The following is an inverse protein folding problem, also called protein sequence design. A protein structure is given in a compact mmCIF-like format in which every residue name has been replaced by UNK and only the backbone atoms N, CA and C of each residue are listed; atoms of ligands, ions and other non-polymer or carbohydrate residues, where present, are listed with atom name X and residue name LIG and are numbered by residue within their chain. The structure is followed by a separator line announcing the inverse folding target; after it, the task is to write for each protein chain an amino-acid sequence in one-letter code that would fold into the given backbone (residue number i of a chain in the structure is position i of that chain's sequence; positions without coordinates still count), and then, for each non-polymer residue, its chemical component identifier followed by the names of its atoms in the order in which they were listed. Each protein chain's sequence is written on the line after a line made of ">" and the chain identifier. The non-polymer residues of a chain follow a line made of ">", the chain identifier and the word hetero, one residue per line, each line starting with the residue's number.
data_IF_503820699907
#
_entry.id   IF_503820699907
#
_cell.length_a   1.000
_cell.length_b   1.000
_cell.length_c   1.000
_cell.angle_alpha   90.00
_cell.angle_beta   90.00
_cell.angle_gamma   90.00
#
_symmetry.space_group_name_H-M   'P 1'
#
loop_
_entity.id
_entity.type
_entity.pdbx_description
1 polymer ?
#
# COMPACT_ATOMS: atom_id res chain seq x y z
N UNK A 1 6.16 -23.27 -0.03
CA UNK A 1 7.80 -23.43 0.52
C UNK A 1 8.10 -24.54 1.25
N UNK A 2 7.17 -25.15 2.04
CA UNK A 2 7.53 -26.49 2.83
C UNK A 2 8.15 -27.67 2.01
N UNK A 3 7.25 -28.09 1.05
CA UNK A 3 7.28 -28.95 0.13
C UNK A 3 8.69 -28.90 -0.76
N UNK A 4 9.11 -27.77 -1.18
CA UNK A 4 10.52 -27.50 -1.64
C UNK A 4 11.79 -27.67 -0.64
N UNK A 5 11.88 -27.19 0.70
CA UNK A 5 12.65 -27.51 1.53
C UNK A 5 12.73 -29.00 2.08
N UNK A 6 11.73 -29.61 1.51
CA UNK A 6 11.72 -31.04 2.14
C UNK A 6 12.33 -31.95 0.93
N UNK A 7 11.94 -31.67 -0.17
CA UNK A 7 12.70 -32.02 -1.30
C UNK A 7 14.11 -32.04 -1.08
N UNK A 8 14.58 -30.74 -0.96
CA UNK A 8 15.74 -30.25 -1.26
C UNK A 8 16.62 -31.19 0.42
N UNK A 9 16.27 -30.97 1.51
CA UNK A 9 16.67 -31.41 2.64
C UNK A 9 17.08 -33.57 2.01
N UNK A 10 15.71 -34.04 1.94
CA UNK A 10 15.68 -35.62 1.87
C UNK A 10 16.74 -36.11 1.44
N UNK A 11 17.31 -35.82 0.71
CA UNK A 11 18.93 -36.62 0.19
C UNK A 11 19.92 -36.32 1.52
N UNK A 12 19.93 -35.55 1.79
CA UNK A 12 21.01 -34.98 2.60
C UNK A 12 20.59 -35.74 3.81
N UNK A 13 19.72 -36.85 4.12
CA UNK A 13 19.36 -37.11 5.38
C UNK A 13 19.37 -36.43 6.76
N UNK A 14 18.92 -35.08 7.27
CA UNK A 14 19.76 -34.77 8.13
C UNK A 14 18.31 -34.93 9.43
N UNK A 15 19.09 -34.81 10.78
CA UNK A 15 18.77 -35.43 11.96
C UNK A 15 17.38 -34.88 12.16
N UNK A 16 16.49 -35.70 12.83
CA UNK A 16 15.45 -35.41 13.12
C UNK A 16 14.73 -34.19 13.89
N UNK A 17 16.02 -33.57 14.39
CA UNK A 17 15.01 -32.21 14.79
C UNK A 17 15.01 -31.34 13.55
N UNK A 18 15.68 -31.42 12.43
CA UNK A 18 15.66 -30.11 11.36
C UNK A 18 14.36 -30.83 10.93
N UNK A 19 14.28 -32.06 11.11
CA UNK A 19 12.16 -32.39 10.65
C UNK A 19 11.17 -31.47 10.76
N UNK A 20 11.86 -31.40 12.95
CA UNK A 20 10.69 -31.40 13.60
C UNK A 20 10.88 -29.37 13.62
N UNK A 21 11.79 -28.96 13.43
CA UNK A 21 12.03 -27.58 13.72
C UNK A 21 11.37 -27.19 11.82
N UNK A 22 11.48 -27.70 10.90
CA UNK A 22 10.83 -27.98 9.61
C UNK A 22 9.29 -27.76 9.77
N UNK A 23 9.09 -28.53 10.74
CA UNK A 23 7.23 -28.83 11.04
C UNK A 23 7.04 -27.81 11.68
N UNK A 24 7.90 -27.26 12.55
CA UNK A 24 7.83 -26.10 13.39
C UNK A 24 7.21 -24.97 12.75
N UNK A 25 8.21 -24.35 11.65
CA UNK A 25 8.55 -23.37 11.12
C UNK A 25 7.01 -23.25 10.04
N UNK A 26 6.99 -24.72 9.15
CA UNK A 26 5.97 -24.38 8.28
C UNK A 26 4.49 -24.46 8.46
N UNK A 27 4.24 -25.46 9.64
CA UNK A 27 2.81 -24.93 10.48
C UNK A 27 2.73 -24.65 11.67
N UNK A 28 3.20 -24.53 12.61
CA UNK A 28 3.00 -23.90 13.96
C UNK A 28 3.17 -22.67 13.89
N UNK A 29 4.63 -22.02 13.24
CA UNK A 29 4.87 -20.54 13.13
C UNK A 29 3.86 -19.54 12.41
N UNK A 30 2.92 -19.39 11.67
CA UNK A 30 2.05 -18.78 10.90
C UNK A 30 1.40 -18.85 11.67
N UNK A 31 0.38 -19.54 12.93
CA UNK A 31 -0.05 -19.11 13.66
C UNK A 31 0.15 -18.59 14.72
N UNK A 32 1.21 -18.79 15.42
CA UNK A 32 1.85 -17.94 16.25
C UNK A 32 2.09 -16.64 16.00
N UNK A 33 3.31 -16.66 14.83
CA UNK A 33 2.50 -15.21 14.19
C UNK A 33 1.84 -14.44 14.47
N UNK A 34 0.72 -14.65 13.74
CA UNK A 34 -0.38 -14.28 13.36
C UNK A 34 -1.07 -14.14 15.37
N UNK A 35 -1.43 -15.04 16.18
CA UNK A 35 -1.55 -14.61 17.32
C UNK A 35 -0.92 -13.62 18.07
N UNK A 36 0.68 -13.58 17.62
CA UNK A 36 1.59 -12.53 18.45
C UNK A 36 1.27 -10.87 17.68
N UNK A 37 1.19 -11.25 16.51
CA UNK A 37 0.35 -9.67 15.69
C UNK A 37 -0.80 -9.25 16.19
N UNK A 38 -1.84 -10.02 16.22
CA UNK A 38 -3.13 -9.87 16.74
C UNK A 38 -2.91 -9.27 18.06
N UNK A 39 -2.66 -9.44 19.39
CA UNK A 39 -2.16 -9.14 20.53
C UNK A 39 -1.66 -8.17 20.57
N UNK A 40 -0.42 -7.86 19.96
CA UNK A 40 0.16 -6.70 19.71
C UNK A 40 -0.05 -5.31 20.03
N UNK A 41 0.53 -4.52 20.88
CA UNK A 41 -0.49 -2.91 21.10
C UNK A 41 0.09 -2.47 19.68
N UNK A 42 0.94 -2.73 18.86
CA UNK A 42 1.20 -2.28 17.29
C UNK A 42 1.03 -3.58 16.57
N UNK A 43 -0.09 -4.09 16.15
CA UNK A 43 0.06 -4.86 15.34
C UNK A 43 0.82 -5.13 13.93
N UNK A 44 0.96 -3.68 13.57
CA UNK A 44 2.00 -3.75 12.35
C UNK A 44 3.61 -4.23 12.77
N UNK A 45 3.71 -3.13 14.15
CA UNK A 45 5.33 -3.30 13.78
C UNK A 45 5.61 -4.72 14.08
N UNK A 46 4.36 -5.46 14.84
CA UNK A 46 4.86 -6.40 15.36
C UNK A 46 4.83 -7.75 14.06
N UNK A 47 4.06 -7.51 13.14
CA UNK A 47 3.93 -8.10 11.75
C UNK A 47 5.54 -8.14 11.08
N UNK A 48 5.74 -6.60 10.96
CA UNK A 48 6.93 -6.51 10.41
C UNK A 48 8.03 -6.83 11.20
N UNK A 49 8.01 -7.59 12.94
CA UNK A 49 9.21 -8.21 13.22
C UNK A 49 9.03 -9.69 12.97
N UNK A 50 7.81 -10.19 12.43
CA UNK A 50 7.58 -11.78 12.44
C UNK A 50 7.95 -12.04 10.73
N UNK A 51 7.91 -11.09 10.00
CA UNK A 51 8.59 -10.82 8.34
C UNK A 51 10.19 -10.78 8.79
N UNK A 52 10.69 -10.02 9.51
CA UNK A 52 12.15 -10.39 9.51
C UNK A 52 12.50 -11.60 10.31
N UNK A 53 11.90 -12.24 11.35
CA UNK A 53 12.24 -13.64 11.76
C UNK A 53 12.47 -14.76 10.34
N UNK A 54 10.94 -14.34 9.81
CA UNK A 54 10.95 -14.99 8.49
C UNK A 54 11.91 -15.24 7.43
N UNK A 55 13.04 -13.81 7.36
CA UNK A 55 13.85 -13.63 6.45
C UNK A 55 14.82 -14.36 6.51
N UNK A 56 14.90 -14.61 8.37
CA UNK A 56 16.24 -15.22 8.85
C UNK A 56 16.29 -16.83 8.79
N UNK A 57 14.87 -17.21 8.99
CA UNK A 57 14.42 -18.78 8.24
C UNK A 57 14.88 -18.81 7.18
N UNK A 58 14.76 -18.24 6.04
CA UNK A 58 14.91 -18.45 4.76
C UNK A 58 16.31 -18.53 4.52
N UNK A 59 16.91 -17.68 5.06
CA UNK A 59 18.63 -17.56 5.01
C UNK A 59 19.13 -18.96 5.62
N UNK A 60 18.45 -19.52 7.01
CA UNK A 60 18.80 -20.79 7.56
C UNK A 60 18.27 -22.13 6.25
N UNK A 61 17.57 -21.90 6.31
CA UNK A 61 16.65 -22.87 5.35
C UNK A 61 17.45 -23.43 4.17
N UNK A 62 18.24 -22.09 3.20
CA UNK A 62 18.60 -22.06 2.28
C UNK A 62 20.31 -22.56 2.51
N UNK A 63 21.10 -22.30 3.58
CA UNK A 63 22.39 -23.20 4.10
C UNK A 63 21.95 -24.37 4.40
N UNK A 64 20.55 -25.01 4.85
CA UNK A 64 20.61 -26.18 5.27
C UNK A 64 20.11 -26.87 4.36
N UNK A 65 19.52 -26.48 3.47
CA UNK A 65 19.75 -27.22 1.82
C UNK A 65 20.99 -27.23 0.79
N UNK A 66 21.95 -26.77 1.57
CA UNK A 66 23.95 -27.07 0.77
C UNK A 66 23.27 -25.93 -0.28
N UNK A 67 22.44 -24.55 -0.23
CA UNK A 67 22.58 -23.89 -1.09
C UNK A 67 21.97 -24.61 -2.46
N UNK A 68 21.01 -25.63 -2.63
CA UNK A 68 20.39 -26.06 -3.68
C UNK A 68 19.91 -24.92 -3.99
N UNK A 69 20.27 -24.45 -5.69
CA UNK A 69 19.75 -22.96 -6.01
C UNK A 69 18.46 -23.03 -6.33
N UNK A 70 17.59 -24.31 -7.14
CA UNK A 70 15.67 -23.46 -7.14
C UNK A 70 15.30 -23.65 -6.03
N UNK A 71 15.30 -25.12 -4.84
CA UNK A 71 14.71 -24.30 -3.61
C UNK A 71 14.95 -23.44 -3.30
N UNK A 72 16.09 -22.92 -2.78
CA UNK A 72 16.82 -21.78 -1.98
C UNK A 72 16.26 -20.29 -2.36
N UNK A 73 16.48 -20.29 -3.94
CA UNK A 73 15.81 -19.17 -4.43
C UNK A 73 14.56 -18.87 -4.29
N UNK A 74 13.63 -20.02 -4.91
CA UNK A 74 12.30 -19.89 -4.76
C UNK A 74 11.71 -19.22 -3.29
N UNK A 75 12.30 -19.93 -1.86
CA UNK A 75 12.42 -19.63 -0.69
C UNK A 75 12.47 -17.93 -0.45
N UNK A 76 13.86 -17.86 -0.96
CA UNK A 76 13.96 -16.48 -0.39
C UNK A 76 13.34 -15.30 -1.28
N UNK A 77 13.26 -15.70 -2.34
CA UNK A 77 12.24 -14.82 -3.56
C UNK A 77 10.59 -14.71 -2.68
N UNK A 78 10.27 -15.62 -2.34
CA UNK A 78 8.85 -15.76 -1.34
C UNK A 78 9.23 -14.76 -0.38
N UNK A 79 10.28 -14.94 0.54
CA UNK A 79 10.01 -14.24 1.86
C UNK A 79 10.48 -12.32 1.07
N UNK A 80 10.90 -12.09 0.44
CA UNK A 80 11.44 -11.08 -0.13
C UNK A 80 10.21 -10.10 -1.00
N UNK A 81 9.69 -10.98 -1.54
CA UNK A 81 8.13 -10.26 -2.50
C UNK A 81 6.80 -10.14 -0.61
N UNK A 82 7.17 -11.02 0.05
CA UNK A 82 6.25 -10.69 1.10
C UNK A 82 6.76 -9.39 2.11
N UNK A 83 7.88 -9.53 2.00
CA UNK A 83 8.61 -7.97 2.74
C UNK A 83 8.17 -6.85 2.02
N UNK A 84 8.36 -6.69 0.49
CA UNK A 84 7.65 -6.12 -0.22
C UNK A 84 6.12 -5.86 -0.13
N UNK A 85 5.58 -6.19 -0.18
CA UNK A 85 4.10 -6.31 -0.37
C UNK A 85 3.57 -5.33 1.27
N UNK A 86 4.31 -6.19 2.14
CA UNK A 86 4.02 -5.28 3.69
C UNK A 86 4.51 -4.17 3.94
N UNK A 87 5.71 -3.90 3.92
CA UNK A 87 6.18 -2.48 3.77
C UNK A 87 6.88 -2.01 2.90
N UNK A 88 7.23 -2.47 1.74
CA UNK A 88 7.81 -1.96 0.57
C UNK A 88 9.05 -1.95 0.78
N UNK A 89 10.40 -1.31 -0.33
CA UNK A 89 11.47 -0.81 -0.21
C UNK A 89 12.53 -1.23 1.15
N UNK A 90 12.10 -0.90 2.31
CA UNK A 90 12.69 -0.31 3.37
C UNK A 90 13.28 -2.19 4.17
N UNK A 91 11.55 -2.48 4.17
CA UNK A 91 11.62 -3.99 4.15
C UNK A 91 12.11 -5.25 3.93
N UNK A 92 12.00 -5.05 2.38
CA UNK A 92 12.80 -5.61 1.58
C UNK A 92 13.70 -5.85 1.85
N UNK A 93 15.07 -4.35 1.68
CA UNK A 93 16.67 -4.28 1.93
C UNK A 93 17.27 -5.38 3.71
N UNK A 94 16.38 -4.87 4.59
CA UNK A 94 16.40 -5.23 5.48
C UNK A 94 16.24 -6.97 5.87
N UNK A 95 15.72 -7.44 5.14
CA UNK A 95 14.86 -8.69 4.97
C UNK A 95 16.20 -9.43 3.99
N UNK A 96 16.68 -8.67 3.12
CA UNK A 96 17.38 -9.43 2.16
C UNK A 96 18.82 -9.45 2.68
N UNK A 97 19.69 -8.38 4.09
CA UNK A 97 20.84 -8.40 4.67
C UNK A 97 20.82 -9.57 5.52
N UNK A 98 19.10 -9.72 6.05
CA UNK A 98 18.78 -10.59 7.61
C UNK A 98 19.22 -12.20 6.72
N UNK A 99 18.63 -12.54 5.58
CA UNK A 99 18.07 -13.63 4.93
C UNK A 99 19.78 -13.80 4.22
N UNK A 100 21.17 -13.15 4.24
CA UNK A 100 22.27 -13.26 3.80
C UNK A 100 23.13 -13.62 4.76
N UNK A 101 22.98 -12.67 5.90
CA UNK A 101 23.71 -12.89 7.12
C UNK A 101 23.69 -14.16 8.07
N UNK A 102 22.03 -14.73 7.84
CA UNK A 102 21.75 -15.93 8.55
C UNK A 102 21.99 -17.29 7.64
N UNK A 103 22.36 -16.94 6.25
CA UNK A 103 22.97 -18.00 5.77
C UNK A 103 24.40 -18.06 5.43
N UNK A 104 24.58 -16.99 5.69
CA UNK A 104 26.57 -17.45 6.15
C UNK A 104 26.58 -17.86 7.02
N UNK A 105 25.73 -17.13 8.42
CA UNK A 105 25.97 -17.82 9.63
C UNK A 105 26.03 -19.21 10.02
N UNK A 106 24.80 -19.90 9.17
CA UNK A 106 24.33 -21.23 8.79
C UNK A 106 25.35 -21.97 8.30
N UNK A 107 25.84 -21.50 7.17
CA UNK A 107 26.75 -22.14 6.09
C UNK A 107 27.99 -22.32 6.51
N UNK A 108 28.67 -21.35 7.42
CA UNK A 108 29.67 -21.32 8.03
C UNK A 108 29.98 -22.26 9.63
N UNK A 109 28.90 -22.52 10.09
CA UNK A 109 28.85 -23.46 11.12
C UNK A 109 28.46 -24.77 10.33
N UNK A 110 28.18 -25.20 9.01
CA UNK A 110 27.96 -26.64 8.85
C UNK A 110 29.09 -26.72 7.63
N UNK A 111 29.88 -26.20 7.77
CA UNK A 111 31.14 -26.03 7.32
C UNK A 111 30.95 -25.68 5.62
N UNK A 112 30.23 -25.23 4.90
CA UNK A 112 30.02 -24.66 3.78
C UNK A 112 29.81 -25.60 2.76
N UNK A 113 28.52 -27.15 2.91
CA UNK A 113 28.36 -27.67 2.13
C UNK A 113 27.40 -26.90 1.13
N UNK A 114 27.80 -27.01 -0.47
CA UNK A 114 27.74 -26.07 -1.30
C UNK A 114 27.56 -27.12 -2.58
N UNK A 115 25.99 -27.84 -2.47
CA UNK A 115 25.12 -28.55 -4.08
C UNK A 115 24.53 -27.70 -4.49
N UNK A 116 25.14 -27.19 -5.77
CA UNK A 116 23.88 -26.18 -5.83
C UNK A 116 22.64 -26.97 -7.30
N UNK A 117 23.00 -27.67 -7.29
CA UNK A 117 22.53 -28.49 -8.71
C UNK A 117 21.30 -29.16 -7.33
N UNK A 118 20.08 -28.64 -8.64
CA UNK A 118 18.84 -29.66 -8.77
C UNK A 118 18.22 -31.19 -8.95
N UNK A 119 17.40 -31.66 -8.16
CA UNK A 119 17.40 -32.80 -9.04
C UNK A 119 16.19 -32.52 -9.79
N UNK A 120 15.84 -33.10 -11.05
CA UNK A 120 14.58 -33.38 -11.37
C UNK A 120 13.24 -33.11 -10.48
N UNK A 121 12.97 -34.11 -9.79
CA UNK A 121 12.37 -34.12 -8.69
C UNK A 121 11.82 -32.67 -7.92
N UNK A 122 13.18 -32.46 -7.38
CA UNK A 122 13.01 -30.99 -6.95
C UNK A 122 12.52 -29.85 -7.59
N UNK A 123 12.94 -29.62 -9.07
CA UNK A 123 12.53 -28.80 -9.78
C UNK A 123 10.90 -28.84 -10.20
N UNK A 124 10.38 -30.28 -10.23
CA UNK A 124 8.88 -30.51 -9.99
C UNK A 124 8.31 -29.99 -9.03
N UNK A 125 8.87 -30.28 -7.76
CA UNK A 125 8.20 -29.64 -6.84
C UNK A 125 8.04 -28.48 -6.43
N UNK A 126 9.22 -27.75 -7.45
CA UNK A 126 9.29 -26.59 -6.92
C UNK A 126 8.27 -25.14 -8.10
N UNK A 127 7.84 -25.95 -8.99
CA UNK A 127 7.17 -25.51 -9.89
C UNK A 127 5.68 -24.77 -9.51
N UNK A 128 4.85 -25.59 -8.96
CA UNK A 128 3.61 -24.88 -8.11
C UNK A 128 4.04 -24.05 -7.54
N UNK A 129 4.85 -23.66 -6.34
CA UNK A 129 4.84 -22.61 -5.52
C UNK A 129 5.52 -21.23 -6.43
N UNK A 130 6.60 -21.66 -7.45
CA UNK A 130 7.12 -20.58 -8.61
C UNK A 130 5.88 -20.22 -9.57
N UNK A 131 4.61 -20.91 -9.84
CA UNK A 131 3.56 -20.45 -10.39
C UNK A 131 2.62 -19.85 -9.20
N UNK A 132 2.06 -20.58 -8.60
CA UNK A 132 0.83 -20.12 -7.69
C UNK A 132 1.05 -18.99 -6.56
N UNK A 133 2.30 -19.10 -6.30
CA UNK A 133 3.02 -17.79 -4.93
C UNK A 133 2.52 -16.62 -6.10
N UNK A 134 3.04 -15.90 -6.31
CA UNK A 134 3.20 -14.66 -6.97
C UNK A 134 1.93 -14.54 -7.93
N UNK A 135 1.28 -15.06 -8.37
CA UNK A 135 -0.04 -15.31 -8.83
C UNK A 135 -0.87 -14.87 -7.83
N UNK A 136 -0.71 -15.80 -6.70
CA UNK A 136 -1.87 -15.88 -5.61
C UNK A 136 -1.22 -14.34 -4.77
N UNK A 137 -0.66 -14.14 -4.60
CA UNK A 137 0.40 -12.31 -4.15
C UNK A 137 -0.21 -11.20 -5.05
N UNK A 138 0.07 -11.37 -6.29
CA UNK A 138 -0.87 -10.98 -7.33
C UNK A 138 -2.07 -10.49 -7.12
N UNK A 139 -3.03 -11.48 -7.21
CA UNK A 139 -4.48 -10.85 -6.94
C UNK A 139 -4.65 -10.80 -5.46
N UNK A 140 -3.97 -11.32 -4.44
CA UNK A 140 -4.51 -10.25 -3.16
C UNK A 140 -3.81 -8.83 -3.44
N UNK A 141 -2.72 -8.09 -4.08
CA UNK A 141 -2.22 -6.90 -4.02
C UNK A 141 -3.17 -5.88 -4.65
N UNK A 142 -3.35 -7.09 -6.00
CA UNK A 142 -4.29 -6.22 -6.58
C UNK A 142 -6.22 -5.56 -6.41
N UNK A 143 -6.52 -6.75 -5.27
CA UNK A 143 -7.97 -7.00 -4.97
C UNK A 143 -7.59 -5.66 -3.72
N UNK A 144 -6.51 -5.67 -3.04
CA UNK A 144 -6.16 -4.53 -2.34
C UNK A 144 -6.44 -2.74 -2.26
N UNK A 145 -5.48 -2.93 -3.27
CA UNK A 145 -5.16 -1.87 -4.29
C UNK A 145 -6.39 -1.38 -4.81
N UNK A 146 -7.48 -2.32 -5.50
CA UNK A 146 -9.04 -2.04 -5.70
C UNK A 146 -10.01 -1.15 -4.86
N UNK A 147 -10.07 -1.96 -3.83
CA UNK A 147 -10.31 -1.85 -2.42
C UNK A 147 -10.04 -0.29 -1.51
N UNK A 148 -8.67 0.38 -1.37
CA UNK A 148 -8.18 1.36 -1.74
C UNK A 148 -8.57 2.35 -2.44
N UNK A 149 -8.40 2.28 -3.49
CA UNK A 149 -8.57 3.08 -4.42
C UNK A 149 -10.17 3.43 -4.44
N UNK A 150 -11.13 2.29 -4.19
CA UNK A 150 -12.79 2.84 -4.17
C UNK A 150 -13.11 3.53 -2.95
N UNK A 151 -12.11 2.94 -1.75
CA UNK A 151 -12.24 3.99 -0.44
C UNK A 151 -11.79 4.95 -0.69
N UNK A 152 -10.86 5.55 -1.49
CA UNK A 152 -10.62 6.51 -1.24
C UNK A 152 -11.45 7.54 -2.17
N UNK A 153 -12.27 6.94 -3.37
CA UNK A 153 -12.95 7.57 -4.20
C UNK A 153 -14.41 7.69 -2.99
N UNK A 154 -14.98 7.05 -2.60
CA UNK A 154 -15.99 7.44 -1.41
C UNK A 154 -15.50 8.59 -0.33
N UNK A 155 -14.58 8.57 0.49
CA UNK A 155 -13.78 9.50 1.03
C UNK A 155 -13.56 11.07 0.45
N UNK A 156 -13.49 10.73 -1.22
CA UNK A 156 -13.65 12.23 -2.17
C UNK A 156 -14.81 13.17 -2.68
N UNK A 157 -16.03 11.50 -2.48
CA UNK A 157 -17.18 11.58 -2.73
C UNK A 157 -18.11 12.30 -1.76
N UNK A 158 -17.46 12.05 -0.37
CA UNK A 158 -18.20 12.39 0.99
C UNK A 158 -17.51 14.58 1.19
N UNK A 159 -16.47 14.62 0.74
CA UNK A 159 -15.24 15.70 0.80
C UNK A 159 -17.00 16.48 0.70
N UNK A 160 -17.23 17.69 1.35
CA UNK A 160 -18.08 18.87 0.69
C UNK A 160 -17.04 19.83 0.76
N UNK A 161 -15.98 20.07 0.46
CA UNK A 161 -15.08 21.00 0.44
C UNK A 161 -13.75 20.89 -0.99
N UNK A 162 -13.14 21.77 -1.01
CA UNK A 162 -12.37 21.96 -2.64
C UNK A 162 -10.82 21.98 -1.90
N UNK A 163 -9.98 21.14 -2.10
CA UNK A 163 -8.62 20.83 -1.14
C UNK A 163 -7.76 22.04 -1.29
N UNK A 164 -8.00 22.65 -2.95
CA UNK A 164 -7.14 23.89 -2.69
C UNK A 164 -7.15 24.73 -2.14
N UNK A 165 -9.08 25.23 -2.41
CA UNK A 165 -9.47 26.78 -1.55
C UNK A 165 -9.77 26.92 -0.46
N UNK A 166 -10.20 25.72 -0.09
CA UNK A 166 -10.84 25.34 1.19
C UNK A 166 -12.48 25.50 1.31
N UNK A 167 -13.14 26.41 -0.41
CA UNK A 167 -14.19 26.86 -0.19
C UNK A 167 -15.38 24.87 -0.61
N UNK A 168 -16.79 25.33 -0.47
CA UNK A 168 -17.19 24.34 -1.18
C UNK A 168 -16.91 23.87 -2.63
N UNK A 169 -16.98 22.91 -2.91
CA UNK A 169 -16.81 21.96 -3.86
C UNK A 169 -17.61 21.98 -5.20
N UNK A 170 -17.73 21.95 -6.27
CA UNK A 170 -18.47 22.14 -7.13
C UNK A 170 -20.24 21.34 -6.97
N UNK A 171 -19.77 20.36 -6.36
CA UNK A 171 -20.92 18.95 -6.00
C UNK A 171 -21.63 19.64 -4.55
N UNK A 172 -20.82 19.74 -3.71
CA UNK A 172 -21.84 20.79 -2.81
C UNK A 172 -22.17 21.59 -2.54
N UNK A 173 -21.56 22.68 -3.50
CA UNK A 173 -22.45 23.81 -3.94
C UNK A 173 -23.42 23.77 -5.35
N UNK A 174 -23.71 23.24 -6.12
CA UNK A 174 -24.42 23.05 -6.78
C UNK A 174 -25.77 22.12 -5.88
N UNK A 175 -25.63 21.54 -4.87
CA UNK A 175 -26.66 20.85 -3.68
C UNK A 175 -27.12 22.23 -3.53
N UNK A 176 -26.07 22.84 -2.65
CA UNK A 176 -26.69 23.99 -1.75
C UNK A 176 -27.48 25.27 -2.43
N UNK A 177 -26.65 24.95 -3.96
CA UNK A 177 -27.73 26.23 -4.81
C UNK A 177 -29.25 25.83 -4.98
N UNK A 178 -29.12 24.18 -5.07
CA UNK A 178 -30.09 24.18 -5.34
C UNK A 178 -31.37 24.21 -4.09
N UNK A 179 -30.77 23.58 -3.04
CA UNK A 179 -31.68 24.08 -1.65
C UNK A 179 -32.00 25.98 -1.80
N UNK A 180 -31.33 26.46 -2.01
CA UNK A 180 -31.81 27.77 -2.31
C UNK A 180 -32.55 28.66 -2.90
N UNK A 181 -32.81 27.47 -3.83
CA UNK A 181 -33.48 27.92 -5.60
C UNK A 181 -34.77 27.27 -5.03
N UNK A 182 -35.24 26.03 -4.06
CA UNK A 182 -36.36 25.82 -3.43
C UNK A 182 -36.93 26.11 -2.35
N UNK A 183 -35.97 27.06 -1.45
CA UNK A 183 -36.19 27.73 -0.71
C UNK A 183 -36.98 29.18 -1.34
N UNK A 184 -35.95 29.96 -2.01
CA UNK A 184 -36.60 31.31 -2.78
C UNK A 184 -38.06 30.90 -3.38
N UNK A 185 -38.22 29.85 -4.04
CA UNK A 185 -39.54 29.21 -4.33
C UNK A 185 -41.08 29.04 -3.57
N UNK A 186 -40.23 28.44 -2.82
CA UNK A 186 -41.14 28.47 -1.21
C UNK A 186 -42.15 29.24 -0.58
N UNK A 187 -40.69 30.21 -0.34
CA UNK A 187 -40.70 31.10 0.47
C UNK A 187 -41.31 32.75 0.08
N UNK A 188 -40.94 32.69 -1.14
CA UNK A 188 -41.35 33.81 -2.56
C UNK A 188 -40.02 35.11 -2.32
N UNK A 189 -38.65 34.24 -1.10
CA UNK A 189 -37.91 35.28 -1.54
C UNK A 189 -36.77 35.22 -2.64
N UNK A 190 -35.76 36.45 -2.44
CA UNK A 190 -35.34 36.42 -3.65
C UNK A 190 -34.01 35.84 -2.88
N UNK A 191 -32.72 35.43 -4.03
CA UNK A 191 -31.49 35.26 -4.12
C UNK A 191 -30.77 35.53 -5.16
N UNK A 192 -29.42 35.84 -4.98
CA UNK A 192 -28.64 36.42 -6.25
C UNK A 192 -27.35 35.25 -6.75
N UNK A 193 -27.57 34.86 -7.67
CA UNK A 193 -26.10 33.74 -8.29
C UNK A 193 -25.11 34.72 -8.61
N UNK A 194 -23.91 34.63 -8.28
CA UNK A 194 -23.12 34.80 -9.35
C UNK A 194 -21.71 34.06 -9.45
N UNK A 195 -21.78 34.04 -10.95
CA UNK A 195 -20.50 33.08 -11.12
C UNK A 195 -19.39 34.17 -11.97
N UNK A 196 -17.99 33.09 -11.48
CA UNK A 196 -17.12 34.47 -11.55
C UNK A 196 -15.46 33.41 -12.15
N UNK A 197 -15.01 34.32 -13.07
CA UNK A 197 -13.92 32.90 -13.65
C UNK A 197 -12.28 34.14 -13.71
N UNK A 198 -11.44 33.61 -13.12
CA UNK A 198 -10.05 34.69 -13.27
C UNK A 198 -9.58 35.08 -14.66
N UNK A 199 -9.76 35.71 -15.24
CA UNK A 199 -9.08 36.25 -16.47
C UNK A 199 -7.97 36.21 -17.07
N UNK A 200 -7.79 35.30 -17.97
CA UNK A 200 -5.90 34.92 -18.07
C UNK A 200 -5.56 33.74 -17.38
N UNK A 201 -6.08 33.03 -16.74
CA UNK A 201 -5.53 32.38 -15.31
C UNK A 201 -4.69 31.41 -16.41
N UNK A 202 -4.91 30.89 -17.73
CA UNK A 202 -3.87 29.92 -18.51
C UNK A 202 -2.46 30.46 -18.33
N UNK A 203 -2.40 32.34 -18.64
CA UNK A 203 -1.54 32.85 -19.22
C UNK A 203 -0.64 33.14 -17.79
N UNK A 204 -0.76 33.30 -16.70
CA UNK A 204 -0.80 32.55 -14.78
C UNK A 204 0.09 32.00 -14.64
N UNK A 205 -0.20 30.44 -15.35
CA UNK A 205 0.16 28.92 -14.79
C UNK A 205 1.38 29.15 -16.39
N UNK A 206 0.84 29.50 -17.33
CA UNK A 206 2.23 29.24 -18.21
C UNK A 206 3.45 30.34 -18.35
N UNK A 207 3.13 31.22 -17.49
CA UNK A 207 4.04 32.26 -17.49
C UNK A 207 5.45 31.95 -15.93
N UNK A 208 4.52 31.46 -14.90
CA UNK A 208 4.63 31.87 -13.60
C UNK A 208 4.65 30.05 -13.31
N UNK A 209 4.06 29.23 -13.43
CA UNK A 209 3.90 27.77 -12.94
C UNK A 209 2.60 27.89 -12.51
N UNK A 210 2.88 26.21 -12.40
CA UNK A 210 1.06 25.88 -11.46
C UNK A 210 1.05 26.33 -10.20
N UNK A 211 2.33 26.56 -9.46
CA UNK A 211 2.56 26.65 -7.88
C UNK A 211 2.08 28.11 -7.64
N UNK A 212 2.17 28.98 -8.48
CA UNK A 212 1.93 29.91 -8.13
C UNK A 212 0.15 30.21 -8.81
N UNK A 213 -0.34 29.84 -9.82
CA UNK A 213 -1.52 29.61 -10.27
C UNK A 213 -2.52 28.98 -9.17
N UNK A 214 -1.67 28.01 -8.36
CA UNK A 214 -2.50 27.47 -7.18
C UNK A 214 -2.76 28.23 -6.14
N UNK A 215 -1.84 29.02 -5.90
CA UNK A 215 -1.94 30.50 -4.81
C UNK A 215 -2.58 31.61 -5.21
N UNK A 216 -2.95 32.08 -6.48
CA UNK A 216 -3.43 33.11 -6.64
C UNK A 216 -5.01 31.93 -6.45
N UNK A 217 -5.31 31.32 -6.94
CA UNK A 217 -6.84 30.55 -6.39
C UNK A 217 -6.61 30.57 -5.14
N UNK A 218 -5.86 30.02 -4.34
CA UNK A 218 -6.21 30.27 -2.87
C UNK A 218 -6.05 31.76 -1.90
N UNK A 219 -5.44 32.81 -2.78
CA UNK A 219 -5.78 34.37 -2.28
C UNK A 219 -7.51 34.14 -2.30
N UNK A 220 -7.72 34.29 -3.95
CA UNK A 220 -8.99 34.83 -4.06
C UNK A 220 -9.94 34.03 -3.36
N UNK A 221 -9.78 32.85 -2.94
CA UNK A 221 -11.01 31.81 -2.33
C UNK A 221 -11.20 32.77 -0.84
N UNK A 222 -9.68 32.74 -0.39
CA UNK A 222 -9.52 33.56 1.32
C UNK A 222 -10.10 35.41 0.66
N UNK A 223 -10.11 35.70 -0.17
CA UNK A 223 -10.59 37.41 -0.36
C UNK A 223 -12.70 37.13 -0.40
N UNK A 224 -12.66 35.84 -1.10
CA UNK A 224 -14.18 35.93 -1.18
C UNK A 224 -15.20 35.21 0.06
N UNK A 225 -13.84 34.79 1.32
CA UNK A 225 -14.98 34.55 2.14
C UNK A 225 -14.67 35.88 2.92
N UNK A 226 -13.84 36.34 3.01
CA UNK A 226 -13.80 37.76 3.88
C UNK A 226 -15.31 38.80 3.19
N UNK A 227 -15.27 38.57 1.85
CA UNK A 227 -16.21 39.41 1.36
C UNK A 227 -17.29 39.44 1.57
N UNK A 228 -17.34 38.05 1.94
CA UNK A 228 -18.77 37.84 2.03
C UNK A 228 -19.45 37.53 3.32
N UNK A 229 -21.18 37.37 3.36
CA UNK A 229 -21.38 37.12 4.67
C UNK A 229 -21.40 35.41 5.46
N UNK A 230 -21.40 35.25 6.22
CA UNK A 230 -21.57 33.78 6.83
C UNK A 230 -23.22 33.27 5.97
N UNK A 231 -23.75 33.31 5.65
CA UNK A 231 -24.99 33.04 5.00
C UNK A 231 -24.54 32.45 3.80
N UNK A 232 -23.63 33.54 2.93
CA UNK A 232 -23.72 33.17 2.00
C UNK A 232 -22.68 31.98 1.73
N UNK A 233 -23.06 31.51 0.01
CA UNK A 233 -22.23 29.58 -0.42
C UNK A 233 -21.63 30.00 -1.19
N UNK A 234 -20.30 30.39 -1.08
CA UNK A 234 -19.37 29.93 -1.77
C UNK A 234 -18.65 28.70 -2.29
N UNK A 235 -17.61 28.42 -3.50
CA UNK A 235 -17.51 27.43 -3.70
C UNK A 235 -17.21 27.46 -5.42
N UNK A 236 -16.15 26.53 -5.24
CA UNK A 236 -15.13 26.37 -6.88
C UNK A 236 -15.83 25.48 -7.52
N UNK A 237 -16.03 26.19 -8.74
CA UNK A 237 -16.88 25.57 -9.48
C UNK A 237 -16.36 24.63 -10.56
N UNK A 238 -15.31 25.12 -10.99
CA UNK A 238 -14.20 24.53 -11.92
C UNK A 238 -12.90 24.82 -11.64
N UNK A 239 -11.70 24.63 -12.86
CA UNK A 239 -10.56 24.83 -12.67
C UNK A 239 -10.38 26.66 -12.26
N UNK A 240 -10.51 27.16 -12.57
CA UNK A 240 -10.92 28.81 -12.29
C UNK A 240 -11.95 29.48 -12.37
N UNK A 241 -13.09 29.09 -12.26
CA UNK A 241 -14.31 29.18 -11.91
C UNK A 241 -14.61 29.11 -10.31
N UNK A 242 -15.46 29.98 -9.91
CA UNK A 242 -16.45 30.32 -8.55
C UNK A 242 -17.74 30.52 -8.79
N UNK A 243 -18.38 30.47 -7.93
CA UNK A 243 -19.52 30.59 -7.54
C UNK A 243 -20.24 31.41 -6.42
N UNK A 244 -20.84 32.12 -6.12
CA UNK A 244 -21.54 32.70 -5.10
C UNK A 244 -22.92 32.72 -4.93
N UNK A 245 -23.80 32.21 -3.99
CA UNK A 245 -25.17 32.58 -3.98
C UNK A 245 -25.35 33.41 -2.21
N UNK A 246 -26.12 34.47 -2.94
CA UNK A 246 -26.15 35.46 -1.89
C UNK A 246 -27.89 35.26 -1.20
N UNK A 247 -28.02 34.76 -0.35
CA UNK A 247 -29.86 34.35 -0.08
C UNK A 247 -30.20 35.70 0.31
#
# INVERSE_FOLDING_TARGET
>A
GFICVCAALYPLAPPAAVWLLLAFHGFLWPHLAYRLAYRAKDPFKAEIRNLLIDSAFGGFWAAMMAFNALPAIVILSMMSMNNIASAGKALFVKGLAIQLATAMLTGTLLGFPFHPYSTPLQVYLCLPMIYLYPTLLGLVTYRTAKRLAEKKQELQRISTRDGLTGLYNRRHWEHLLHRQFDSCRRYQDNATLILMDIDRFKTINDTFGHALGDEALAVLAEELLIGLRNVDIVGRYGGDEFGAVLP
#
